data_IF_449384145964
#
_entry.id   IF_449384145964
#
_cell.length_a   1.000
_cell.length_b   1.000
_cell.length_c   1.000
_cell.angle_alpha   90.00
_cell.angle_beta   90.00
_cell.angle_gamma   90.00
#
_symmetry.space_group_name_H-M   'P 1'
#
loop_
_entity.id
_entity.type
_entity.pdbx_description
1 polymer ?
#
# COMPACT_ATOMS: atom_id res chain seq x y z
N UNK A 1 4.25 -16.90 -16.53
CA UNK A 1 2.65 -16.18 -16.06
C UNK A 1 1.78 -15.26 -16.16
N UNK A 2 2.69 -14.11 -16.00
CA UNK A 2 1.62 -12.85 -16.52
C UNK A 2 1.92 -13.01 -18.37
N UNK A 3 2.45 -13.56 -19.19
CA UNK A 3 1.97 -13.33 -20.27
C UNK A 3 0.94 -14.68 -20.51
N UNK A 4 -0.05 -15.06 -19.85
CA UNK A 4 -0.73 -15.75 -20.24
C UNK A 4 -2.14 -14.90 -20.75
N UNK A 5 -2.70 -15.76 -21.84
CA UNK A 5 -4.42 -15.07 -21.76
C UNK A 5 -5.01 -15.29 -20.55
N UNK A 6 -6.01 -14.03 -20.89
CA UNK A 6 -7.31 -13.89 -20.18
C UNK A 6 -7.81 -15.25 -19.31
N UNK A 7 -8.49 -16.29 -20.27
CA UNK A 7 -9.11 -17.08 -19.96
C UNK A 7 -8.24 -17.82 -19.17
N UNK A 8 -7.06 -18.58 -19.42
CA UNK A 8 -5.98 -18.96 -18.81
C UNK A 8 -5.83 -18.33 -17.18
N UNK A 9 -5.84 -16.86 -16.93
CA UNK A 9 -5.65 -16.27 -16.19
C UNK A 9 -7.16 -16.54 -15.07
N UNK A 10 -7.87 -16.73 -15.41
CA UNK A 10 -9.40 -16.90 -14.83
C UNK A 10 -9.50 -18.15 -14.18
N UNK A 11 -8.91 -19.03 -15.10
CA UNK A 11 -9.34 -20.94 -14.58
C UNK A 11 -8.15 -20.61 -13.13
N UNK A 12 -6.54 -19.91 -13.73
CA UNK A 12 -6.08 -20.02 -12.95
C UNK A 12 -6.07 -19.60 -10.78
N UNK A 13 -6.86 -18.34 -11.17
CA UNK A 13 -7.27 -17.59 -10.28
C UNK A 13 -8.27 -18.58 -9.59
N UNK A 14 -9.29 -19.33 -10.25
CA UNK A 14 -10.00 -20.06 -9.81
C UNK A 14 -9.71 -21.08 -9.37
N UNK A 15 -8.80 -21.45 -8.98
CA UNK A 15 -8.09 -22.94 -9.08
C UNK A 15 -7.62 -22.35 -7.42
N UNK A 16 -6.75 -21.19 -7.81
CA UNK A 16 -6.19 -20.54 -6.52
C UNK A 16 -7.05 -20.40 -5.10
N UNK A 17 -8.39 -19.84 -5.66
CA UNK A 17 -9.21 -19.87 -4.73
C UNK A 17 -10.13 -21.17 -4.36
N UNK A 18 -10.15 -21.98 -4.63
CA UNK A 18 -10.10 -23.42 -4.85
C UNK A 18 -9.39 -24.04 -3.31
N UNK A 19 -8.64 -24.04 -3.72
CA UNK A 19 -6.97 -24.94 -2.97
C UNK A 19 -7.49 -23.94 -1.76
N UNK A 20 -7.28 -22.49 -1.95
CA UNK A 20 -7.53 -21.40 -0.33
C UNK A 20 -8.96 -21.62 0.46
N UNK A 21 -9.98 -22.36 0.00
CA UNK A 21 -11.27 -22.14 -0.09
C UNK A 21 -11.61 -23.71 0.93
N UNK A 22 -10.44 -25.21 0.20
CA UNK A 22 -10.79 -26.13 1.06
C UNK A 22 -10.09 -26.26 1.80
N UNK A 23 -8.83 -25.82 1.96
CA UNK A 23 -7.62 -25.88 2.66
C UNK A 23 -8.24 -25.40 4.08
N UNK A 24 -9.44 -24.24 4.02
CA UNK A 24 -9.49 -23.75 5.11
C UNK A 24 -11.19 -23.86 5.68
N UNK A 25 -11.29 -25.35 5.09
CA UNK A 25 -12.99 -25.64 4.95
C UNK A 25 -13.95 -24.58 4.92
N UNK A 26 -13.90 -23.66 3.69
CA UNK A 26 -14.71 -22.40 3.71
C UNK A 26 -14.16 -21.21 4.66
N UNK A 27 -13.94 -21.58 5.84
CA UNK A 27 -13.37 -20.42 6.64
C UNK A 27 -12.43 -19.44 6.04
N UNK A 28 -12.93 -18.27 5.15
CA UNK A 28 -12.37 -17.81 4.10
C UNK A 28 -13.10 -16.56 4.10
N UNK A 29 -12.61 -14.94 4.00
CA UNK A 29 -13.16 -13.95 3.35
C UNK A 29 -12.42 -13.29 2.20
N UNK A 30 -13.22 -12.55 1.85
CA UNK A 30 -12.67 -11.69 0.38
C UNK A 30 -12.68 -10.62 0.95
N UNK A 31 -11.38 -10.16 1.41
CA UNK A 31 -11.47 -8.64 1.49
C UNK A 31 -11.52 -7.51 0.29
N UNK A 32 -12.36 -6.47 0.73
CA UNK A 32 -13.30 -6.13 -0.46
C UNK A 32 -13.26 -4.57 -0.17
N UNK A 33 -12.80 -3.70 -0.82
CA UNK A 33 -12.33 -2.05 -0.74
C UNK A 33 -13.26 -1.66 -1.77
N UNK A 34 -14.17 -2.10 -2.38
CA UNK A 34 -14.84 -1.22 -3.44
C UNK A 34 -13.89 -0.83 -4.81
N UNK A 35 -12.73 -1.16 -5.07
CA UNK A 35 -11.79 -0.85 -5.97
C UNK A 35 -11.95 -1.85 -7.19
N UNK A 36 -11.49 -1.55 -8.12
CA UNK A 36 -11.81 -2.57 -9.65
C UNK A 36 -11.08 -3.91 -9.21
N UNK A 37 -10.01 -3.82 -8.54
CA UNK A 37 -8.96 -5.11 -8.19
C UNK A 37 -9.65 -6.06 -7.02
N UNK A 38 -10.58 -5.48 -6.40
CA UNK A 38 -11.19 -6.41 -5.01
C UNK A 38 -12.68 -6.39 -5.63
N UNK A 39 -13.41 -5.95 -6.55
CA UNK A 39 -14.22 -6.35 -7.06
C UNK A 39 -14.11 -7.47 -8.29
N UNK A 40 -13.31 -7.32 -9.39
CA UNK A 40 -13.41 -8.43 -9.70
C UNK A 40 -12.82 -9.16 -9.14
N UNK A 41 -12.14 -9.71 -8.44
CA UNK A 41 -11.53 -10.82 -6.64
C UNK A 41 -13.05 -11.15 -6.25
N UNK A 42 -13.83 -10.45 -6.10
CA UNK A 42 -14.83 -10.48 -5.41
C UNK A 42 -16.14 -11.33 -6.27
N UNK A 43 -15.78 -11.05 -7.85
CA UNK A 43 -16.75 -11.12 -9.02
C UNK A 43 -16.75 -12.93 -8.85
N UNK A 44 -15.12 -13.15 -9.08
CA UNK A 44 -14.53 -14.56 -9.61
C UNK A 44 -14.77 -15.25 -8.08
N UNK A 45 -14.80 -15.08 -7.26
CA UNK A 45 -14.53 -15.96 -5.62
C UNK A 45 -16.18 -16.14 -5.97
N UNK A 46 -17.15 -15.44 -5.54
CA UNK A 46 -18.73 -15.59 -6.03
C UNK A 46 -18.96 -16.48 -6.82
N UNK A 47 -18.19 -16.59 -8.28
CA UNK A 47 -18.88 -17.21 -9.11
C UNK A 47 -18.77 -18.71 -8.65
N UNK A 48 -17.61 -18.96 -8.09
CA UNK A 48 -17.35 -20.44 -7.44
C UNK A 48 -18.45 -20.65 -6.13
N UNK A 49 -18.18 -19.50 -5.41
CA UNK A 49 -18.96 -19.95 -3.77
C UNK A 49 -19.84 -18.60 -3.64
N UNK A 50 -20.93 -18.54 -3.87
CA UNK A 50 -22.14 -17.13 -4.01
C UNK A 50 -21.80 -16.66 -2.21
N UNK A 51 -22.05 -17.54 -1.21
CA UNK A 51 -22.41 -17.13 0.15
C UNK A 51 -20.28 -16.70 0.90
N UNK A 52 -19.66 -16.58 -0.27
CA UNK A 52 -18.42 -16.50 0.28
C UNK A 52 -18.58 -14.23 1.07
N UNK A 53 -18.45 -14.49 2.21
CA UNK A 53 -18.25 -13.06 2.63
C UNK A 53 -17.57 -12.01 2.17
N UNK A 54 -17.73 -10.94 2.04
CA UNK A 54 -16.80 -10.06 1.86
C UNK A 54 -16.66 -8.62 3.01
N UNK A 55 -15.15 -8.44 3.34
CA UNK A 55 -15.18 -7.35 4.48
C UNK A 55 -14.59 -6.32 4.06
N UNK A 56 -15.33 -5.01 4.17
CA UNK A 56 -15.15 -3.76 3.92
C UNK A 56 -14.73 -3.06 5.46
N UNK A 57 -13.37 -2.55 5.38
CA UNK A 57 -12.77 -1.62 6.14
C UNK A 57 -13.56 -0.12 5.84
N UNK A 58 -14.43 0.25 6.75
CA UNK A 58 -14.81 1.49 6.31
C UNK A 58 -14.05 2.37 7.31
N UNK A 59 -12.71 3.43 6.65
CA UNK A 59 -12.00 4.15 7.15
C UNK A 59 -12.48 5.57 7.33
N UNK A 60 -13.83 6.15 6.99
CA UNK A 60 -14.56 7.11 7.05
C UNK A 60 -13.84 8.29 5.25
N UNK A 61 -12.74 7.80 5.24
CA UNK A 61 -12.02 8.91 3.60
C UNK A 61 -12.67 8.37 2.44
N UNK A 62 -13.08 7.39 2.48
CA UNK A 62 -13.33 6.62 1.24
C UNK A 62 -14.25 7.48 0.45
N UNK A 63 -14.25 7.30 -0.90
CA UNK A 63 -15.41 7.84 -1.58
C UNK A 63 -16.98 7.70 -1.29
N UNK A 64 -17.81 8.79 -1.27
CA UNK A 64 -19.36 8.54 -1.13
C UNK A 64 -19.74 7.29 -2.47
N UNK A 65 -19.22 7.27 -3.38
CA UNK A 65 -19.61 6.57 -4.12
C UNK A 65 -19.02 4.88 -4.28
N UNK A 66 -17.64 4.69 -3.31
CA UNK A 66 -17.12 3.53 -3.01
C UNK A 66 -18.31 3.19 -2.07
N UNK A 67 -18.66 3.80 -1.22
CA UNK A 67 -19.11 3.63 0.15
C UNK A 67 -21.02 2.97 -0.30
N UNK A 68 -21.66 3.80 -1.16
CA UNK A 68 -22.92 3.89 -1.82
C UNK A 68 -22.27 2.25 -2.72
N UNK A 69 -21.19 2.32 -3.53
CA UNK A 69 -21.22 0.96 -4.00
C UNK A 69 -21.09 -0.05 -3.18
N UNK A 70 -20.45 -0.37 -2.34
CA UNK A 70 -19.91 -1.42 -0.97
C UNK A 70 -21.21 -1.47 -0.58
N UNK A 71 -22.33 -0.77 -0.19
CA UNK A 71 -23.71 -1.20 0.56
C UNK A 71 -24.04 -1.39 -0.09
N UNK A 72 -24.95 -1.49 -1.33
CA UNK A 72 -25.64 -1.86 -2.30
C UNK A 72 -24.71 -3.67 -3.10
N UNK A 73 -23.62 -3.91 -2.87
CA UNK A 73 -22.67 -4.97 -2.63
C UNK A 73 -23.67 -6.28 -1.75
N UNK A 74 -24.11 -7.29 -1.87
CA UNK A 74 -24.83 -7.89 -0.69
C UNK A 74 -23.60 -8.87 -0.17
N UNK A 75 -23.85 -9.28 1.10
CA UNK A 75 -23.29 -10.53 1.81
C UNK A 75 -21.60 -9.69 2.24
N UNK A 76 -21.93 -7.98 2.55
CA UNK A 76 -20.23 -7.07 2.68
C UNK A 76 -20.60 -7.24 4.52
N UNK A 77 -19.47 -7.40 5.34
CA UNK A 77 -19.43 -6.80 6.59
C UNK A 77 -18.55 -5.79 6.77
N UNK A 78 -19.26 -4.99 7.25
CA UNK A 78 -18.26 -3.48 7.62
C UNK A 78 -17.70 -3.23 8.47
N UNK A 79 -16.37 -3.02 8.74
CA UNK A 79 -15.44 -3.36 9.59
C UNK A 79 -15.00 -1.45 10.22
N UNK A 80 -14.70 -0.99 11.51
CA UNK A 80 -14.58 0.34 11.72
C UNK A 80 -13.00 0.53 12.14
N UNK A 81 -12.10 1.62 12.10
CA UNK A 81 -11.47 1.37 13.10
C UNK A 81 -11.61 2.04 14.67
N UNK A 82 -10.61 1.55 15.43
CA UNK A 82 -11.01 1.86 16.60
C UNK A 82 -10.90 3.83 16.58
N UNK A 83 -10.38 3.86 16.15
CA UNK A 83 -9.85 6.13 15.80
C UNK A 83 -10.33 6.50 14.46
N UNK A 84 -10.70 7.85 14.61
CA UNK A 84 -10.46 8.61 13.48
C UNK A 84 -9.16 9.06 12.98
N UNK A 85 -9.61 9.10 11.48
CA UNK A 85 -8.61 9.07 10.74
C UNK A 85 -7.65 10.88 11.41
N UNK A 86 -8.32 11.80 12.08
CA UNK A 86 -7.99 12.85 12.67
C UNK A 86 -7.25 12.04 13.86
N UNK A 87 -7.38 11.29 14.79
CA UNK A 87 -6.94 11.21 15.94
C UNK A 87 -5.64 10.34 15.40
N UNK A 88 -5.83 9.41 14.55
CA UNK A 88 -4.52 8.65 14.56
C UNK A 88 -3.46 9.73 13.71
N UNK A 89 -3.36 10.77 13.33
CA UNK A 89 -2.40 11.82 13.00
C UNK A 89 -2.18 12.40 14.54
N UNK A 90 -3.15 12.72 15.21
CA UNK A 90 -2.83 13.39 16.48
C UNK A 90 -1.69 12.52 17.32
N UNK A 91 -1.92 11.36 17.17
CA UNK A 91 -1.37 10.53 17.99
C UNK A 91 -0.14 10.02 17.57
N UNK A 92 -0.15 9.45 16.22
CA UNK A 92 1.07 8.89 15.43
C UNK A 92 1.84 10.29 14.08
N UNK A 93 0.91 10.84 14.14
CA UNK A 93 1.89 11.85 12.89
C UNK A 93 1.01 11.76 11.67
N UNK A 94 2.07 12.52 11.11
CA UNK A 94 1.57 12.93 9.14
C UNK A 94 2.16 11.69 8.71
N UNK A 95 1.64 10.80 7.68
CA UNK A 95 2.52 10.09 6.68
C UNK A 95 2.83 10.42 5.29
N UNK A 96 3.81 11.65 6.22
CA UNK A 96 4.25 12.65 4.72
C UNK A 96 4.86 11.89 3.82
N UNK A 97 4.94 12.75 2.25
CA UNK A 97 5.45 12.03 0.85
C UNK A 97 4.54 10.31 -0.06
N UNK A 98 5.42 9.65 1.29
CA UNK A 98 4.77 7.95 1.03
C UNK A 98 4.96 7.25 2.53
N UNK A 99 4.22 6.31 2.32
CA UNK A 99 4.60 4.88 3.83
C UNK A 99 5.77 4.93 4.10
N UNK A 100 7.20 4.70 3.15
CA UNK A 100 8.48 4.34 2.57
C UNK A 100 9.07 5.13 3.40
N UNK A 101 8.95 6.52 3.18
CA UNK A 101 9.52 7.64 3.01
C UNK A 101 8.95 8.04 4.66
N UNK A 102 7.73 8.09 5.36
CA UNK A 102 7.55 8.23 6.70
C UNK A 102 7.85 7.31 7.37
N UNK A 103 8.01 6.22 7.10
CA UNK A 103 8.64 5.23 7.75
C UNK A 103 10.04 5.90 8.08
N UNK A 104 10.89 6.24 6.71
CA UNK A 104 12.21 6.56 7.04
C UNK A 104 12.70 7.12 7.88
N UNK A 105 12.07 8.85 8.46
CA UNK A 105 12.53 9.63 8.71
C UNK A 105 11.99 9.25 9.87
N UNK A 106 10.75 8.24 10.39
CA UNK A 106 10.28 7.88 11.93
C UNK A 106 11.76 7.32 12.72
N UNK A 107 12.33 6.08 11.86
CA UNK A 107 13.10 5.26 12.52
C UNK A 107 14.77 6.22 12.35
N UNK A 108 14.73 7.17 11.35
CA UNK A 108 15.91 7.91 11.81
C UNK A 108 15.77 8.85 12.88
N UNK A 109 14.97 9.68 13.52
CA UNK A 109 14.49 10.50 14.46
C UNK A 109 14.28 9.54 15.34
N UNK A 110 14.21 8.18 15.41
CA UNK A 110 14.84 7.02 16.94
C UNK A 110 15.93 7.16 16.94
N UNK A 111 16.69 7.63 15.99
CA UNK A 111 18.48 7.49 16.28
C UNK A 111 18.70 5.95 15.51
N UNK A 112 18.27 5.19 14.51
CA UNK A 112 18.90 4.16 13.56
C UNK A 112 19.93 4.79 12.59
N UNK A 113 21.02 4.50 13.26
CA UNK A 113 22.41 4.92 12.11
C UNK A 113 22.20 4.45 10.68
N UNK A 114 21.69 3.08 10.87
CA UNK A 114 21.14 2.47 9.47
C UNK A 114 20.51 3.29 8.47
N UNK A 115 19.27 3.23 8.85
CA UNK A 115 18.49 3.98 8.39
C UNK A 115 18.62 5.56 7.88
N UNK A 116 19.16 6.16 8.77
CA UNK A 116 19.93 7.76 8.87
C UNK A 116 20.75 7.50 7.28
N UNK A 117 21.71 6.77 7.64
CA UNK A 117 23.25 7.09 6.66
C UNK A 117 22.59 6.35 5.13
N UNK A 118 21.78 5.46 5.06
CA UNK A 118 21.59 4.72 4.09
C UNK A 118 20.03 4.82 3.38
N UNK A 119 19.68 5.15 4.51
CA UNK A 119 18.05 5.46 3.51
C UNK A 119 17.53 7.24 3.31
N UNK A 120 18.12 8.18 4.18
CA UNK A 120 18.22 9.12 4.13
C UNK A 120 19.38 9.71 3.65
N UNK A 121 20.37 9.94 3.41
CA UNK A 121 21.73 10.15 2.52
C UNK A 121 21.60 8.81 1.40
N UNK A 122 21.60 8.07 1.55
CA UNK A 122 21.73 7.17 0.37
C UNK A 122 23.67 6.57 0.83
N UNK A 123 24.25 6.70 2.06
CA UNK A 123 25.54 6.24 2.19
C UNK A 123 25.23 4.95 2.62
N UNK A 124 25.91 3.87 2.16
CA UNK A 124 26.19 2.40 2.19
C UNK A 124 26.70 2.01 3.29
N UNK A 125 26.88 1.21 4.36
CA UNK A 125 28.05 0.86 5.11
C UNK A 125 29.14 0.60 4.53
N UNK A 126 29.09 -0.14 3.23
CA UNK A 126 30.42 -0.25 2.48
C UNK A 126 31.20 1.13 1.90
N UNK A 127 30.69 1.90 2.49
CA UNK A 127 31.20 3.47 1.47
C UNK A 127 30.52 3.63 0.09
N UNK A 128 29.80 2.49 0.02
CA UNK A 128 29.19 3.20 -1.36
C UNK A 128 27.73 3.86 -1.60
N UNK A 129 27.18 4.40 -3.04
CA UNK A 129 25.97 5.30 -2.48
C UNK A 129 25.28 4.77 -3.08
N UNK A 130 23.81 4.56 -3.02
CA UNK A 130 22.50 4.13 -3.54
C UNK A 130 21.46 5.49 -4.08
N UNK A 131 20.98 5.30 -5.08
CA UNK A 131 19.71 6.28 -5.14
C UNK A 131 18.87 6.15 -4.31
N UNK A 132 18.41 4.89 -3.93
CA UNK A 132 17.23 4.18 -3.24
C UNK A 132 17.36 5.20 -1.51
N UNK A 133 17.20 6.58 -2.08
CA UNK A 133 17.12 6.88 -0.31
C UNK A 133 16.25 8.13 -0.71
N UNK A 134 15.86 9.07 0.48
CA UNK A 134 15.23 9.94 0.46
C UNK A 134 15.55 11.52 -0.33
N UNK A 135 15.00 11.52 -1.44
CA UNK A 135 15.38 12.91 -2.00
C UNK A 135 15.68 13.88 -1.18
N UNK A 136 16.78 14.73 -2.03
CA UNK A 136 17.74 15.69 -0.92
C UNK A 136 16.25 16.45 -0.58
N UNK A 137 15.27 17.29 -1.62
CA UNK A 137 14.51 18.04 -1.68
C UNK A 137 13.11 17.87 -0.19
N UNK A 138 13.59 16.64 0.26
CA UNK A 138 12.86 16.34 1.55
C UNK A 138 13.54 15.86 2.62
N UNK A 139 15.30 15.62 3.21
CA UNK A 139 15.40 15.63 4.16
C UNK A 139 14.88 16.54 4.92
N UNK A 140 14.89 17.78 4.67
CA UNK A 140 14.57 18.54 5.87
C UNK A 140 13.40 18.26 6.83
N UNK A 141 12.82 17.23 6.51
CA UNK A 141 11.48 16.74 6.92
C UNK A 141 11.99 15.58 8.26
N UNK A 142 13.24 15.13 8.61
CA UNK A 142 13.96 14.87 9.90
C UNK A 142 13.82 15.85 10.87
N UNK A 143 13.73 17.30 10.30
CA UNK A 143 13.76 18.06 11.83
C UNK A 143 12.67 19.13 12.11
N UNK A 144 11.45 18.54 11.19
CA UNK A 144 10.15 19.02 11.22
C UNK A 144 9.32 19.11 12.12
N UNK A 145 8.87 19.78 12.98
CA UNK A 145 7.66 20.61 13.92
C UNK A 145 6.92 19.59 14.68
N UNK A 146 6.63 18.75 13.43
CA UNK A 146 5.11 17.90 13.77
C UNK A 146 6.08 15.87 13.86
N UNK A 147 5.04 15.59 14.18
CA UNK A 147 5.43 13.87 14.23
C UNK A 147 5.09 13.40 12.77
N UNK A 148 6.04 12.51 12.45
CA UNK A 148 5.75 11.83 10.98
C UNK A 148 5.99 10.30 11.59
N UNK A 149 4.83 9.16 10.82
CA UNK A 149 4.78 7.90 11.20
C UNK A 149 3.94 7.50 9.68
N UNK A 150 4.51 5.92 9.21
CA UNK A 150 3.41 5.20 8.33
C UNK A 150 2.63 4.53 9.04
N UNK A 151 1.99 4.59 10.47
CA UNK A 151 1.05 3.92 11.31
C UNK A 151 -0.48 4.01 10.33
N UNK A 152 -0.85 5.17 10.05
CA UNK A 152 -2.58 5.05 9.57
C UNK A 152 -3.14 4.14 8.81
N UNK A 153 -2.10 3.76 7.72
CA UNK A 153 -2.59 2.32 6.99
C UNK A 153 -2.63 1.02 8.63
N UNK A 154 -1.81 0.44 9.15
CA UNK A 154 -1.83 -0.06 10.13
C UNK A 154 -3.10 0.40 11.06
N UNK A 155 -3.54 1.45 11.46
CA UNK A 155 -4.84 1.93 12.44
C UNK A 155 -5.44 1.53 11.63
N UNK A 156 -6.37 2.02 10.40
CA UNK A 156 -6.92 2.24 9.64
C UNK A 156 -7.43 1.44 9.01
N UNK A 157 -6.64 0.18 8.44
CA UNK A 157 -7.37 -0.97 7.57
C UNK A 157 -6.80 -2.06 7.88
N UNK A 158 -5.03 -2.31 8.74
CA UNK A 158 -4.77 -3.34 9.08
C UNK A 158 -5.40 -4.14 10.40
N UNK A 159 -5.54 -3.21 11.45
CA UNK A 159 -6.21 -3.50 12.87
C UNK A 159 -7.36 -4.08 12.60
N UNK A 160 -8.32 -2.98 12.14
CA UNK A 160 -9.76 -3.62 12.09
C UNK A 160 -10.16 -4.72 11.22
N UNK A 161 -9.09 -5.36 9.92
CA UNK A 161 -9.18 -6.61 9.63
C UNK A 161 -8.80 -7.80 10.42
N UNK A 162 -7.51 -7.61 10.75
CA UNK A 162 -6.95 -8.22 11.88
C UNK A 162 -7.90 -8.78 12.81
N UNK A 163 -8.40 -8.00 13.63
CA UNK A 163 -9.58 -7.99 14.79
C UNK A 163 -10.60 -9.20 14.01
N UNK A 164 -11.40 -8.50 13.00
CA UNK A 164 -12.40 -9.92 11.84
C UNK A 164 -11.49 -11.25 11.77
N UNK A 165 -10.45 -10.84 11.34
CA UNK A 165 -9.91 -12.44 11.55
C UNK A 165 -10.30 -12.99 12.71
N UNK A 166 -9.29 -12.33 13.98
CA UNK A 166 -9.39 -13.01 15.34
C UNK A 166 -10.87 -13.33 15.86
N UNK A 167 -11.89 -12.89 15.45
CA UNK A 167 -13.20 -13.05 16.14
C UNK A 167 -14.01 -14.07 15.07
N UNK A 168 -13.62 -13.74 14.34
CA UNK A 168 -14.31 -14.88 13.22
C UNK A 168 -13.64 -16.24 12.70
N UNK A 169 -12.59 -16.43 12.94
CA UNK A 169 -11.49 -17.23 12.48
C UNK A 169 -11.35 -17.56 11.15
N UNK A 170 -12.33 -17.19 10.14
CA UNK A 170 -11.70 -17.10 8.75
C UNK A 170 -10.41 -16.33 8.16
N UNK A 171 -10.02 -16.42 6.93
CA UNK A 171 -8.65 -16.32 6.89
C UNK A 171 -8.72 -15.47 5.06
N UNK A 172 -7.79 -14.27 5.20
CA UNK A 172 -8.19 -13.45 3.74
C UNK A 172 -7.51 -13.94 2.15
N UNK A 173 -8.49 -13.73 1.67
CA UNK A 173 -8.02 -13.46 0.53
C UNK A 173 -7.84 -12.01 0.01
N UNK A 174 -7.26 -11.26 -0.66
CA UNK A 174 -6.87 -10.05 -1.38
C UNK A 174 -6.24 -9.98 -2.55
N UNK A 175 -7.31 -9.00 -3.35
CA UNK A 175 -7.31 -8.29 -4.53
C UNK A 175 -6.07 -7.73 -5.43
N UNK A 176 -4.48 -8.26 -4.31
CA UNK A 176 -3.32 -7.58 -4.93
C UNK A 176 -2.31 -8.32 -5.90
N UNK A 177 -1.95 -7.61 -6.97
CA UNK A 177 -1.04 -7.74 -7.87
C UNK A 177 0.46 -7.59 -7.42
N UNK A 178 1.49 -8.44 -8.45
CA UNK A 178 2.49 -8.57 -8.23
C UNK A 178 2.86 -7.68 -8.81
N UNK A 179 2.67 -7.01 -10.10
CA UNK A 179 3.12 -5.80 -10.60
C UNK A 179 2.75 -4.60 -10.45
N UNK A 180 2.02 -4.41 -9.08
CA UNK A 180 2.12 -3.04 -8.24
C UNK A 180 3.31 -2.27 -7.76
N UNK A 181 4.20 -3.51 -7.15
CA UNK A 181 5.56 -3.45 -6.22
C UNK A 181 6.20 -4.10 -6.25
N UNK A 182 7.52 -3.78 -6.54
CA UNK A 182 8.94 -4.97 -6.50
C UNK A 182 8.55 -6.06 -4.99
N UNK A 183 8.12 -5.27 -3.80
CA UNK A 183 7.85 -6.10 -2.65
C UNK A 183 7.01 -7.16 -2.94
N UNK A 184 5.55 -6.86 -3.40
CA UNK A 184 4.93 -8.02 -3.55
C UNK A 184 5.25 -8.57 -4.44
N UNK A 185 5.72 -8.83 -5.75
CA UNK A 185 6.86 -9.59 -6.48
C UNK A 185 7.42 -10.22 -5.80
N UNK A 186 8.59 -9.88 -5.18
CA UNK A 186 9.55 -10.55 -4.14
C UNK A 186 8.40 -11.60 -3.55
N UNK A 187 7.58 -11.02 -3.00
CA UNK A 187 6.56 -12.08 -1.84
C UNK A 187 5.39 -13.51 -2.37
N UNK A 188 5.14 -12.90 -4.05
CA UNK A 188 4.81 -13.71 -4.40
C UNK A 188 6.14 -14.95 -5.13
N UNK A 189 7.00 -14.69 -5.34
CA UNK A 189 7.87 -15.29 -5.66
C UNK A 189 8.10 -16.24 -4.86
N UNK A 190 8.59 -15.73 -3.44
CA UNK A 190 9.04 -16.87 -2.35
C UNK A 190 7.63 -17.57 -1.74
N UNK A 191 6.37 -16.87 -1.83
CA UNK A 191 5.28 -17.65 -1.23
C UNK A 191 4.06 -18.24 -2.20
N UNK A 192 4.27 -17.90 -3.82
CA UNK A 192 3.28 -18.14 -4.37
C UNK A 192 2.09 -17.30 -4.39
N UNK A 193 0.50 -17.67 -4.51
CA UNK A 193 -0.64 -16.95 -4.56
C UNK A 193 -1.17 -17.42 -2.86
N UNK A 194 -0.90 -18.36 -2.54
CA UNK A 194 -1.39 -19.37 -0.93
C UNK A 194 -0.23 -19.24 -0.11
N UNK A 195 -0.57 -18.21 0.55
CA UNK A 195 0.62 -18.31 1.67
C UNK A 195 0.20 -19.20 3.11
N UNK A 196 0.40 -20.62 2.87
CA UNK A 196 -0.20 -21.31 3.89
C UNK A 196 0.16 -21.07 5.02
N UNK A 197 1.68 -21.38 5.24
CA UNK A 197 2.61 -21.37 6.46
C UNK A 197 3.06 -20.38 6.79
N UNK A 198 2.45 -18.80 6.55
CA UNK A 198 2.97 -17.69 7.03
C UNK A 198 2.22 -17.31 8.57
N UNK A 199 3.01 -16.60 9.14
CA UNK A 199 2.60 -16.25 10.53
C UNK A 199 1.37 -15.52 10.30
N UNK A 200 0.47 -15.16 9.08
CA UNK A 200 -0.94 -14.97 8.50
C UNK A 200 -1.20 -15.35 7.59
N UNK A 201 -1.52 -16.57 7.05
CA UNK A 201 -1.60 -16.72 6.16
C UNK A 201 -2.98 -16.18 5.37
N UNK A 202 -2.95 -16.04 4.10
CA UNK A 202 -3.25 -15.16 3.02
C UNK A 202 -2.70 -15.17 1.56
N UNK A 203 -4.18 -15.70 0.84
CA UNK A 203 -4.14 -16.14 -0.73
C UNK A 203 -4.54 -14.72 -1.24
N UNK A 204 -3.56 -14.46 -2.35
CA UNK A 204 -3.61 -13.04 -3.40
C UNK A 204 -3.53 -13.86 -5.08
N UNK A 205 -4.36 -14.04 -5.24
CA UNK A 205 -4.88 -15.36 -6.43
C UNK A 205 -5.32 -14.17 -8.09
N UNK A 206 -4.47 -12.70 -7.69
CA UNK A 206 -4.47 -12.28 -8.82
C UNK A 206 -3.35 -12.12 -8.69
N UNK A 207 -2.38 -12.24 -7.88
CA UNK A 207 -0.62 -12.03 -8.04
C UNK A 207 0.24 -12.00 -9.61
N UNK A 208 -0.48 -12.68 -10.12
CA UNK A 208 0.18 -12.65 -11.93
C UNK A 208 -0.68 -11.85 -13.01
N UNK A 209 -1.70 -11.26 -12.22
CA UNK A 209 -2.49 -10.48 -13.49
C UNK A 209 -1.82 -8.76 -13.02
N UNK A 210 -1.95 -8.33 -14.16
CA UNK A 210 -1.41 -6.97 -14.84
C UNK A 210 -3.30 -6.00 -14.45
N UNK A 211 -2.92 -4.28 -14.16
CA UNK A 211 -4.48 -3.76 -14.47
C UNK A 211 -5.01 -3.69 -15.65
N UNK A 212 -3.88 -4.17 -17.18
CA UNK A 212 -4.80 -4.40 -18.50
C UNK A 212 -5.70 -5.44 -18.36
N UNK A 213 -4.76 -6.46 -17.75
CA UNK A 213 -6.01 -7.61 -17.22
C UNK A 213 -7.50 -7.33 -16.31
N UNK A 214 -7.52 -6.87 -15.37
CA UNK A 214 -8.65 -6.07 -14.95
C UNK A 214 -9.35 -5.94 -15.66
N UNK A 215 -8.99 -4.89 -16.40
CA UNK A 215 -9.97 -4.30 -17.12
C UNK A 215 -10.34 -4.50 -18.05
N UNK A 216 -9.57 -5.71 -18.73
CA UNK A 216 -9.88 -6.62 -20.13
C UNK A 216 -11.43 -7.19 -19.36
N UNK A 217 -11.10 -7.72 -18.29
CA UNK A 217 -12.18 -8.93 -17.80
C UNK A 217 -13.01 -7.69 -17.26
N UNK A 218 -13.04 -6.82 -16.71
CA UNK A 218 -14.46 -5.66 -16.56
C UNK A 218 -15.38 -5.79 -17.87
N UNK A 219 -14.49 -5.62 -19.04
CA UNK A 219 -14.82 -4.78 -20.44
C UNK A 219 -15.68 -6.15 -20.77
N UNK A 220 -15.24 -7.63 -20.86
CA UNK A 220 -15.60 -8.83 -20.85
C UNK A 220 -16.93 -9.19 -20.38
N UNK A 221 -17.21 -9.15 -19.19
CA UNK A 221 -18.27 -9.10 -18.16
C UNK A 221 -19.11 -8.34 -18.97
N UNK A 222 -19.37 -7.33 -19.11
CA UNK A 222 -20.14 -5.97 -18.94
C UNK A 222 -20.83 -6.15 -20.38
N UNK A 223 -19.93 -6.94 -21.30
CA UNK A 223 -20.51 -6.86 -22.90
C UNK A 223 -21.15 -8.24 -22.70
N UNK A 224 -21.28 -9.68 -21.78
CA UNK A 224 -22.52 -10.75 -21.51
C UNK A 224 -23.24 -10.34 -20.33
N UNK A 225 -22.96 -9.39 -19.66
CA UNK A 225 -24.53 -8.89 -18.75
C UNK A 225 -25.72 -7.95 -19.91
N UNK A 226 -25.53 -7.45 -20.87
CA UNK A 226 -26.07 -7.57 -22.17
C UNK A 226 -26.82 -8.26 -22.77
N UNK A 227 -26.43 -9.65 -23.03
CA UNK A 227 -26.69 -11.06 -23.28
C UNK A 227 -27.53 -11.53 -22.59
N UNK A 228 -28.86 -11.42 -22.17
CA UNK A 228 -29.43 -11.98 -21.24
C UNK A 228 -29.31 -13.48 -20.87
N UNK A 229 -28.78 -13.89 -20.02
CA UNK A 229 -28.58 -15.48 -19.97
C UNK A 229 -28.16 -15.70 -18.16
N UNK A 230 -27.20 -14.63 -17.70
CA UNK A 230 -27.36 -15.23 -15.98
C UNK A 230 -27.87 -14.75 -14.93
N UNK A 231 -29.13 -15.03 -14.24
CA UNK A 231 -29.40 -14.43 -13.52
C UNK A 231 -28.79 -14.54 -12.10
N UNK A 232 -27.66 -15.36 -12.15
CA UNK A 232 -26.56 -15.14 -11.01
C UNK A 232 -26.17 -13.87 -10.44
N UNK A 233 -25.27 -13.51 -11.80
CA UNK A 233 -24.57 -11.97 -12.19
C UNK A 233 -25.35 -10.92 -10.92
N UNK A 234 -26.51 -10.61 -12.06
CA UNK A 234 -27.17 -9.85 -11.42
C UNK A 234 -27.35 -9.73 -9.70
N UNK A 235 -27.34 -10.72 -9.09
CA UNK A 235 -27.54 -10.73 -7.23
C UNK A 235 -25.89 -10.28 -6.90
N UNK A 236 -24.63 -11.02 -7.82
CA UNK A 236 -23.63 -11.13 -7.14
C UNK A 236 -22.84 -9.94 -7.19
N UNK A 237 -23.02 -8.87 -8.23
CA UNK A 237 -22.02 -7.70 -8.13
C UNK A 237 -23.15 -6.77 -9.40
N UNK A 238 -23.73 -5.67 -8.37
CA UNK A 238 -24.77 -4.55 -9.02
C UNK A 238 -23.39 -3.60 -10.01
N UNK A 239 -24.29 -3.12 -10.94
CA UNK A 239 -23.19 -2.76 -12.22
C UNK A 239 -22.35 -1.61 -11.88
N UNK A 240 -21.21 -1.71 -11.63
CA UNK A 240 -20.17 -0.77 -11.43
C UNK A 240 -20.63 0.58 -12.09
N UNK A 241 -21.08 1.74 -11.67
CA UNK A 241 -22.07 2.98 -12.02
C UNK A 241 -20.43 3.25 -13.17
N UNK A 242 -21.06 3.62 -13.94
CA UNK A 242 -20.29 4.45 -14.83
C UNK A 242 -19.60 5.60 -15.11
N UNK A 243 -20.35 6.50 -13.73
CA UNK A 243 -19.58 7.64 -13.80
C UNK A 243 -18.25 7.28 -12.37
N UNK A 244 -18.11 5.90 -12.19
CA UNK A 244 -17.20 5.97 -11.86
C UNK A 244 -16.01 5.21 -12.51
N UNK A 245 -16.11 4.70 -13.16
CA UNK A 245 -15.16 4.37 -14.30
C UNK A 245 -14.50 5.39 -14.91
N UNK A 246 -15.58 6.63 -15.50
CA UNK A 246 -15.26 7.91 -15.52
C UNK A 246 -13.99 8.75 -14.93
N UNK A 247 -14.24 8.74 -13.54
CA UNK A 247 -14.00 9.28 -12.46
C UNK A 247 -12.20 8.27 -12.54
N UNK A 248 -11.93 7.32 -12.48
CA UNK A 248 -11.13 6.81 -12.18
C UNK A 248 -9.70 7.02 -13.35
N UNK A 249 -10.64 7.05 -14.40
CA UNK A 249 -9.87 7.33 -15.74
C UNK A 249 -9.07 8.64 -15.72
N UNK A 250 -10.52 9.54 -14.91
CA UNK A 250 -10.03 11.00 -14.97
C UNK A 250 -8.96 11.34 -13.60
N UNK A 251 -8.76 10.41 -12.71
CA UNK A 251 -8.06 11.11 -11.41
C UNK A 251 -6.70 11.44 -12.16
N UNK A 252 -6.23 12.81 -12.22
CA UNK A 252 -4.89 13.18 -12.46
C UNK A 252 -4.08 12.76 -11.52
N UNK A 253 -2.89 12.13 -11.59
CA UNK A 253 -1.92 12.26 -10.92
C UNK A 253 -1.89 12.92 -9.29
N UNK A 254 -1.85 12.41 -7.92
CA UNK A 254 -2.37 13.18 -6.90
C UNK A 254 -1.99 14.30 -6.67
N UNK A 255 -2.70 15.90 -7.13
CA UNK A 255 -2.37 16.89 -7.37
C UNK A 255 -2.27 17.79 -5.86
N UNK A 256 -1.06 17.61 -5.17
CA UNK A 256 -0.74 18.01 -4.02
C UNK A 256 -1.96 19.03 -3.63
N UNK A 257 -2.84 18.97 -3.06
CA UNK A 257 -3.84 20.07 -2.40
C UNK A 257 -3.23 20.57 -1.59
N UNK A 258 -3.30 21.58 -1.34
CA UNK A 258 -2.42 22.83 0.08
C UNK A 258 -2.88 22.44 0.81
N UNK A 259 -2.69 21.84 1.65
CA UNK A 259 -3.06 22.22 2.98
C UNK A 259 -2.98 23.18 3.80
N UNK A 260 -4.04 24.08 3.92
CA UNK A 260 -4.23 25.00 4.81
C UNK A 260 -3.18 25.13 6.04
N UNK A 261 -2.65 26.23 6.13
CA UNK A 261 -1.31 26.27 7.45
C UNK A 261 -0.86 25.89 7.46
N UNK A 262 0.39 25.66 5.98
CA UNK A 262 1.73 25.54 5.57
C UNK A 262 2.27 27.33 5.39
N UNK A 263 3.27 27.42 5.98
CA UNK A 263 3.97 29.09 5.86
C UNK A 263 4.51 28.74 3.96
N UNK A 264 4.24 29.78 3.73
CA UNK A 264 5.14 30.37 2.31
C UNK A 264 6.54 30.11 2.32
N UNK A 265 7.43 29.06 1.41
CA UNK A 265 8.61 29.05 0.65
C UNK A 265 9.11 30.34 1.09
N UNK A 266 10.46 30.43 1.48
CA UNK A 266 11.19 32.12 0.94
C UNK A 266 12.20 31.51 -0.36
N UNK A 267 12.21 31.88 -1.07
CA UNK A 267 12.77 31.89 -2.38
C UNK A 267 14.29 31.35 -2.16
N UNK A 268 14.55 29.89 -2.04
CA UNK A 268 15.82 29.57 -1.84
C UNK A 268 16.48 30.58 -3.34
N UNK A 269 17.32 31.74 -3.29
CA UNK A 269 18.44 32.26 -3.86
C UNK A 269 19.39 30.28 -4.39
N UNK A 270 19.68 30.36 -5.58
CA UNK A 270 20.60 29.49 -6.01
C UNK A 270 22.01 29.50 -5.65
N UNK A 271 22.23 29.24 -4.66
CA UNK A 271 23.97 29.66 -4.35
C UNK A 271 24.43 28.38 -5.17
N UNK A 272 25.74 28.80 -5.98
CA UNK A 272 26.59 28.27 -6.48
C UNK A 272 27.16 26.52 -6.02
N UNK A 273 27.67 26.08 -7.04
CA UNK A 273 28.36 24.28 -7.00
C UNK A 273 29.80 25.09 -6.00
N UNK A 274 29.72 24.14 -5.38
CA UNK A 274 31.23 24.29 -4.32
C UNK A 274 32.08 24.10 -5.72
N UNK A 275 33.25 24.35 -5.74
CA UNK A 275 34.57 24.12 -6.17
C UNK A 275 35.70 22.92 -5.84
N UNK A 276 35.89 22.23 -7.06
CA UNK A 276 37.20 21.33 -6.50
C UNK A 276 37.49 20.58 -6.13
N UNK A 277 37.22 18.93 -6.76
CA UNK A 277 38.46 18.09 -6.16
C UNK A 277 38.91 17.58 -4.92
N UNK A 278 38.42 16.49 -4.66
CA UNK A 278 39.15 15.80 -4.08
C UNK A 278 39.00 14.24 -4.77
N UNK A 279 40.34 14.34 -5.86
CA UNK A 279 40.84 13.00 -6.13
C UNK A 279 42.06 12.57 -4.80
N UNK A 280 42.34 11.74 -4.77
CA UNK A 280 43.77 10.97 -4.08
C UNK A 280 43.74 10.86 -2.99
N UNK A 281 43.57 9.72 -1.97
CA UNK A 281 44.54 9.17 -1.30
C UNK A 281 43.53 7.96 -0.62
N UNK A 282 43.54 6.87 -1.08
CA UNK A 282 43.45 5.24 -0.37
C UNK A 282 44.89 4.96 0.03
N UNK A 283 44.72 5.18 0.87
CA UNK A 283 45.34 4.02 1.95
C UNK A 283 45.67 4.08 2.94
N UNK A 284 44.88 2.82 4.02
CA UNK A 284 44.66 3.06 5.14
C UNK A 284 44.45 3.91 6.29
N UNK A 285 43.36 3.25 7.03
CA UNK A 285 42.99 2.88 8.05
C UNK A 285 41.52 3.54 8.87
N UNK A 286 41.59 2.42 9.33
CA UNK A 286 40.15 1.85 10.30
C UNK A 286 39.56 3.45 10.97
N UNK A 287 37.89 3.42 11.27
CA UNK A 287 36.95 4.72 12.59
C UNK A 287 37.73 5.85 12.55
N UNK A 288 36.92 6.54 11.20
CA UNK A 288 36.31 8.12 11.69
C UNK A 288 35.26 8.38 10.71
N UNK A 289 34.03 8.52 11.32
CA UNK A 289 33.11 8.61 10.78
C UNK A 289 33.11 10.28 10.26
N UNK A 290 33.09 10.64 9.24
CA UNK A 290 33.19 11.81 8.53
C UNK A 290 32.49 13.02 9.08
N UNK A 291 33.21 14.41 9.73
CA UNK A 291 32.95 15.49 10.30
C UNK A 291 31.36 15.79 10.12
N UNK A 292 31.16 15.86 9.05
CA UNK A 292 29.48 16.31 8.62
C UNK A 292 28.66 15.20 9.00
N UNK A 293 28.99 13.86 9.83
CA UNK A 293 27.83 13.49 10.57
C UNK A 293 28.01 13.75 11.63
N UNK A 294 29.17 13.68 12.52
CA UNK A 294 29.16 14.34 13.70
C UNK A 294 28.53 15.51 13.89
N UNK A 295 28.45 16.08 13.19
CA UNK A 295 27.62 17.70 13.45
C UNK A 295 26.17 17.54 13.53
N UNK A 296 25.56 16.51 12.06
CA UNK A 296 24.49 16.45 12.15
C UNK A 296 24.26 15.59 13.34
N UNK A 297 24.60 14.59 14.05
CA UNK A 297 24.44 13.52 15.07
C UNK A 297 24.65 14.62 16.52
N UNK A 298 25.40 15.36 16.79
CA UNK A 298 25.51 16.56 18.19
C UNK A 298 24.57 17.44 17.57
N UNK A 299 23.40 18.07 17.02
CA UNK A 299 22.69 18.79 16.90
C UNK A 299 21.77 17.84 17.10
N UNK A 300 21.17 16.68 16.79
CA UNK A 300 20.06 16.03 17.37
C UNK A 300 19.93 15.32 18.84
N UNK A 301 20.91 16.21 19.61
CA UNK A 301 21.60 15.33 20.72
C UNK A 301 21.18 16.46 21.83
N UNK A 302 20.83 17.83 21.47
CA UNK A 302 20.50 18.62 22.65
C UNK A 302 19.02 18.68 23.48
N UNK A 303 19.13 18.11 24.68
CA UNK A 303 17.73 18.75 25.12
C UNK A 303 16.95 19.98 25.21
N UNK A 304 15.75 19.71 24.91
CA UNK A 304 14.91 21.02 24.58
C UNK A 304 14.47 21.33 26.47
N UNK A 305 15.32 22.24 27.05
CA UNK A 305 14.89 23.01 28.68
C UNK A 305 13.75 23.64 28.38
N UNK A 306 12.90 23.32 29.05
CA UNK A 306 11.66 23.97 29.33
C UNK A 306 10.67 25.24 28.26
#
# INVERSE_FOLDING_TARGET
MRALPLEAKIVKTQLRIREWYEHWDGNVYVSFSGGKDSTVLLHIARGLYPEIPAVFSDTGLEFPEIREFVRATPNVTWVRPDMTFRKVIEKHGYPVISKEQAQWIERARKGDPKVMCEKLYGLRSDGTTTQFCTAAAWRHLINAPFKISAECCNEMKKKPLKRYTAESGRVPIIGTMAAESKLREKNWLKTGCNAYDAKRPVSTPLSFWTENDIWAYIRHYRRSESAADCPHIRRCAPPVPQRWLHRIRAAPAPVHKRIPGFPHEPALRRSNPCPGSCRSNIATRSSRCCAACDSACRSARRPVSH
#
